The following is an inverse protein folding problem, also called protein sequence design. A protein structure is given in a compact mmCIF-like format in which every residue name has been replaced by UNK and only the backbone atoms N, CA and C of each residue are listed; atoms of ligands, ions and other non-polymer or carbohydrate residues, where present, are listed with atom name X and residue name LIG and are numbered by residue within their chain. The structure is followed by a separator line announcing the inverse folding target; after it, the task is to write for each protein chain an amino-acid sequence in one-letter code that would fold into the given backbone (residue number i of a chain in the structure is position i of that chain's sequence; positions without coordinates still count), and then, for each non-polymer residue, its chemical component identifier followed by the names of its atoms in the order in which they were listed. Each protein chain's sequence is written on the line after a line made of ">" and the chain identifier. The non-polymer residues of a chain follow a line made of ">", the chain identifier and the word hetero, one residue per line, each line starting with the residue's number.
data_IF_331420347696
#
_entry.id   IF_331420347696
#
_cell.length_a   1.000
_cell.length_b   1.000
_cell.length_c   1.000
_cell.angle_alpha   90.00
_cell.angle_beta   90.00
_cell.angle_gamma   90.00
#
_symmetry.space_group_name_H-M   'P 1'
#
loop_
_entity.id
_entity.type
_entity.pdbx_description
1 polymer ?
#
# COMPACT_ATOMS: atom_id res chain seq x y z
N UNK A 1 2.16 -2.59 11.64
CA UNK A 1 1.64 -2.43 9.65
C UNK A 1 0.67 -2.14 9.87
N UNK A 2 -0.69 -1.38 10.91
CA UNK A 2 -1.75 -1.26 11.22
C UNK A 2 -1.53 0.09 10.71
N UNK A 3 -0.34 0.35 11.49
CA UNK A 3 -0.15 2.07 11.91
C UNK A 3 0.18 2.74 10.42
N UNK A 4 1.14 2.03 9.50
CA UNK A 4 1.17 2.25 8.14
C UNK A 4 0.57 2.88 7.41
N UNK A 5 -0.91 1.75 7.32
CA UNK A 5 -1.73 1.79 6.53
C UNK A 5 -3.15 2.86 6.83
N UNK A 6 -3.30 2.99 8.26
CA UNK A 6 -4.04 4.62 8.86
C UNK A 6 -3.02 5.57 9.00
N UNK A 7 -2.04 5.87 8.54
CA UNK A 7 -1.21 6.71 7.97
C UNK A 7 -1.55 7.15 6.38
N UNK A 8 -1.52 6.43 5.64
CA UNK A 8 -1.85 6.11 4.38
C UNK A 8 -3.21 6.71 3.90
N UNK A 9 -4.03 5.93 4.81
CA UNK A 9 -5.67 6.42 4.71
C UNK A 9 -5.63 7.84 5.16
N UNK A 10 -4.67 8.23 6.29
CA UNK A 10 -5.05 9.95 7.04
C UNK A 10 -4.55 10.89 5.82
N UNK A 11 -3.33 10.20 5.21
CA UNK A 11 -2.98 11.22 3.81
C UNK A 11 -3.71 11.40 2.72
N UNK A 12 -4.83 10.18 2.07
CA UNK A 12 -4.98 10.01 1.36
C UNK A 12 -6.63 10.96 1.36
N UNK A 13 -7.19 10.99 2.39
CA UNK A 13 -8.19 11.58 2.54
C UNK A 13 -7.68 13.20 3.25
N UNK A 14 -6.76 13.41 3.44
CA UNK A 14 -6.42 14.99 3.65
C UNK A 14 -6.14 15.41 1.78
N UNK A 15 -5.30 14.93 1.21
CA UNK A 15 -4.73 15.11 -0.19
C UNK A 15 -5.64 16.15 -0.50
N UNK A 16 -6.89 16.05 -1.11
CA UNK A 16 -7.58 17.03 -1.53
C UNK A 16 -7.79 17.97 -0.79
N UNK A 17 -7.73 18.17 0.06
CA UNK A 17 -8.16 19.75 1.08
C UNK A 17 -6.71 20.72 1.05
N UNK A 18 -5.82 19.66 1.12
CA UNK A 18 -4.30 20.14 1.11
C UNK A 18 -4.26 20.74 -0.09
N UNK A 19 -5.03 20.38 -1.05
CA UNK A 19 -4.79 20.90 -2.58
C UNK A 19 -5.83 22.17 -2.84
N UNK A 20 -6.87 21.53 -2.37
CA UNK A 20 -7.31 23.48 -2.25
C UNK A 20 -6.51 24.57 -1.24
N UNK A 21 -6.23 24.33 0.15
CA UNK A 21 -5.31 25.13 0.18
C UNK A 21 -4.06 25.71 -0.30
N UNK A 22 -3.30 24.74 -1.16
CA UNK A 22 -2.05 24.97 -1.67
C UNK A 22 -2.58 25.74 -2.68
N UNK A 23 -3.26 26.23 -3.61
CA UNK A 23 -3.92 26.41 -4.74
C UNK A 23 -2.91 26.43 -5.72
N UNK A 24 -2.96 27.10 -6.99
CA UNK A 24 -2.48 27.31 -8.34
C UNK A 24 -2.03 26.18 -9.08
N UNK A 25 -1.47 26.02 -9.83
CA UNK A 25 -1.25 25.08 -10.48
C UNK A 25 -1.33 23.29 -10.13
N UNK A 26 -1.91 22.50 -10.89
CA UNK A 26 -1.55 20.90 -10.22
C UNK A 26 -0.20 20.67 -10.14
N UNK A 27 1.21 20.75 -10.81
CA UNK A 27 1.78 20.56 -10.58
C UNK A 27 2.59 21.12 -9.54
N UNK A 28 2.65 22.42 -8.80
CA UNK A 28 2.61 23.39 -7.87
C UNK A 28 2.14 22.66 -6.58
N UNK A 29 1.06 22.25 -6.57
CA UNK A 29 0.07 21.84 -5.62
C UNK A 29 0.84 20.45 -5.31
N UNK A 30 1.21 19.49 -6.15
CA UNK A 30 2.18 18.43 -5.98
C UNK A 30 3.66 18.84 -5.16
N UNK A 31 3.76 19.42 -6.17
CA UNK A 31 5.35 20.01 -5.42
C UNK A 31 5.50 20.25 -3.97
N UNK A 32 4.45 20.91 -3.89
CA UNK A 32 4.80 21.78 -2.24
C UNK A 32 4.03 20.91 -1.26
N UNK A 33 2.87 19.66 -1.45
CA UNK A 33 2.33 18.89 -0.61
C UNK A 33 3.37 17.84 -0.38
N UNK A 34 4.26 17.38 -1.46
CA UNK A 34 5.53 16.55 -1.50
C UNK A 34 6.33 16.88 -0.78
N UNK A 35 7.06 18.04 -0.92
CA UNK A 35 7.58 18.81 0.17
C UNK A 35 7.58 18.51 1.53
N UNK A 36 6.12 19.38 2.00
CA UNK A 36 5.92 19.18 3.19
C UNK A 36 5.74 17.94 3.81
N UNK A 37 4.97 16.64 3.31
CA UNK A 37 5.19 15.21 3.36
C UNK A 37 6.17 14.66 3.93
N UNK A 38 7.47 15.06 2.77
CA UNK A 38 8.74 14.50 2.83
C UNK A 38 9.31 15.10 4.34
N UNK A 39 9.27 16.33 4.11
CA UNK A 39 9.79 17.03 6.10
C UNK A 39 9.07 16.37 6.91
N UNK A 40 7.94 16.08 7.09
CA UNK A 40 6.97 15.12 8.32
C UNK A 40 7.95 13.94 8.39
N UNK A 41 7.67 13.43 7.11
CA UNK A 41 8.08 12.16 7.37
C UNK A 41 9.96 11.86 7.82
N UNK A 42 10.66 12.54 7.59
CA UNK A 42 12.10 12.74 7.77
C UNK A 42 12.33 12.92 8.90
N UNK A 43 11.55 14.23 9.68
CA UNK A 43 11.55 14.35 10.65
C UNK A 43 10.72 13.18 12.15
N UNK A 44 9.91 12.56 11.36
CA UNK A 44 9.21 11.71 12.65
C UNK A 44 10.39 10.50 12.87
N UNK A 45 10.88 10.17 11.44
CA UNK A 45 12.40 8.97 11.01
C UNK A 45 12.52 9.42 11.90
N UNK A 46 13.92 10.52 12.13
CA UNK A 46 15.20 10.96 13.22
C UNK A 46 14.43 10.91 13.83
N UNK A 47 13.39 11.63 14.15
CA UNK A 47 12.68 11.79 16.15
C UNK A 47 12.30 9.83 16.32
N UNK A 48 12.20 8.60 15.54
CA UNK A 48 12.10 7.99 15.99
C UNK A 48 13.51 7.12 16.50
N UNK A 49 14.38 7.68 15.13
CA UNK A 49 15.79 7.07 15.72
C UNK A 49 16.55 7.57 17.14
N UNK A 50 16.06 8.91 17.13
CA UNK A 50 16.71 9.13 18.58
C UNK A 50 16.00 8.88 19.69
N UNK A 51 14.88 8.80 19.56
CA UNK A 51 14.22 8.44 20.61
C UNK A 51 14.08 6.72 21.46
N UNK A 52 14.10 5.71 20.05
CA UNK A 52 14.16 4.35 20.55
C UNK A 52 15.78 3.89 20.90
N UNK A 53 15.04 3.78 22.17
CA UNK A 53 16.78 3.25 22.86
C UNK A 53 16.82 1.71 22.70
N UNK A 54 17.90 1.08 22.07
CA UNK A 54 18.84 0.10 21.90
C UNK A 54 18.48 -0.64 23.05
N UNK A 55 17.72 -2.24 23.52
CA UNK A 55 17.69 -2.82 24.65
C UNK A 55 18.41 -3.66 24.95
N UNK A 56 18.64 -4.32 23.08
CA UNK A 56 19.53 -5.25 23.18
C UNK A 56 20.94 -4.74 21.95
N UNK A 57 22.10 -4.59 23.15
CA UNK A 57 23.19 -4.46 22.99
C UNK A 57 24.06 -5.54 21.74
N UNK A 58 24.24 -5.55 20.81
CA UNK A 58 24.57 -5.91 19.96
C UNK A 58 26.30 -6.31 20.74
N UNK A 59 26.71 -8.22 20.38
CA UNK A 59 27.73 -8.59 20.91
C UNK A 59 28.64 -7.85 19.87
N UNK A 60 30.17 -6.93 20.40
CA UNK A 60 30.65 -6.04 19.58
C UNK A 60 30.67 -5.90 18.31
N UNK A 61 30.44 -4.99 17.33
CA UNK A 61 30.23 -4.61 15.87
C UNK A 61 31.31 -4.95 15.47
N UNK A 62 31.54 -6.22 14.76
CA UNK A 62 32.44 -6.86 14.01
C UNK A 62 32.49 -5.42 12.81
N UNK A 63 33.95 -4.75 12.47
CA UNK A 63 34.09 -3.73 11.20
C UNK A 63 33.09 -4.51 10.28
N UNK A 64 32.01 -3.55 9.61
CA UNK A 64 31.37 -3.35 8.54
C UNK A 64 32.35 -4.44 7.26
N UNK A 65 32.09 -5.37 6.86
CA UNK A 65 32.63 -6.11 5.71
C UNK A 65 32.24 -6.79 4.87
N UNK A 66 32.51 -6.22 3.12
CA UNK A 66 31.66 -6.60 2.21
C UNK A 66 31.30 -8.36 1.76
N UNK A 67 32.43 -8.66 2.76
CA UNK A 67 32.21 -10.27 2.89
C UNK A 67 30.44 -10.84 3.39
N UNK A 68 29.97 -9.93 4.35
CA UNK A 68 29.05 -10.31 5.49
C UNK A 68 27.36 -9.55 4.03
N UNK A 69 27.92 -8.98 3.33
CA UNK A 69 26.81 -8.85 2.07
C UNK A 69 26.78 -9.41 0.91
N UNK A 70 27.60 -10.39 0.39
CA UNK A 70 27.82 -10.83 -0.37
C UNK A 70 27.09 -12.27 0.43
N UNK A 71 27.82 -12.78 2.00
CA UNK A 71 26.94 -13.75 2.56
C UNK A 71 25.73 -13.55 2.96
N UNK A 72 24.97 -12.25 2.39
CA UNK A 72 23.41 -11.98 2.75
C UNK A 72 22.99 -12.63 1.08
N UNK A 73 23.60 -12.25 0.41
CA UNK A 73 23.16 -12.32 -1.21
C UNK A 73 23.05 -13.77 -1.53
N UNK A 74 24.28 -14.65 -0.88
CA UNK A 74 23.86 -16.00 -1.05
C UNK A 74 23.13 -16.56 0.04
N UNK A 75 21.94 -15.90 0.97
CA UNK A 75 21.06 -16.60 1.30
C UNK A 75 19.91 -16.34 0.75
N UNK A 76 19.87 -17.44 0.19
CA UNK A 76 18.54 -18.43 -0.67
C UNK A 76 17.28 -17.52 0.39
N UNK A 77 17.13 -17.76 1.73
CA UNK A 77 15.68 -17.61 2.45
C UNK A 77 15.78 -16.06 1.94
N UNK A 78 16.49 -15.28 2.28
CA UNK A 78 16.77 -13.75 2.23
C UNK A 78 16.28 -13.37 0.40
N UNK A 79 17.06 -13.83 -0.59
CA UNK A 79 16.65 -13.36 -1.92
C UNK A 79 15.32 -13.68 -2.03
N UNK A 80 14.64 -15.14 -1.68
CA UNK A 80 13.38 -15.20 -1.71
C UNK A 80 12.19 -14.11 -1.05
N UNK A 81 12.47 -13.93 -0.17
CA UNK A 81 11.99 -12.87 0.85
C UNK A 81 12.10 -11.24 0.32
N UNK A 82 13.20 -10.75 -0.41
CA UNK A 82 13.24 -9.80 -0.92
C UNK A 82 12.68 -9.90 -2.64
N UNK A 83 13.01 -10.84 -3.16
CA UNK A 83 12.14 -10.79 -4.66
C UNK A 83 10.40 -10.56 -4.25
N UNK A 84 10.02 -11.13 -3.50
CA UNK A 84 8.51 -11.17 -3.11
C UNK A 84 8.21 -9.80 -2.68
N UNK A 85 8.88 -9.01 -1.65
CA UNK A 85 8.71 -8.30 -1.46
C UNK A 85 9.17 -6.71 -2.54
N UNK A 86 9.75 -7.02 -3.69
CA UNK A 86 9.95 -6.37 -4.93
C UNK A 86 8.82 -6.46 -5.41
N UNK A 87 8.39 -7.39 -6.01
CA UNK A 87 7.00 -7.93 -6.85
C UNK A 87 5.71 -7.60 -6.10
N UNK A 88 5.59 -7.40 -4.63
CA UNK A 88 4.29 -7.00 -4.46
C UNK A 88 4.42 -5.13 -4.15
N UNK A 89 5.59 -4.74 -4.07
CA UNK A 89 5.50 -3.17 -4.18
C UNK A 89 5.41 -2.83 -5.60
N UNK A 90 5.93 -3.78 -6.60
CA UNK A 90 5.74 -3.50 -8.01
C UNK A 90 4.11 -4.18 -8.47
N UNK A 91 3.46 -4.86 -7.90
CA UNK A 91 2.24 -4.86 -8.13
C UNK A 91 1.38 -3.79 -7.63
N UNK A 92 1.83 -3.58 -6.49
CA UNK A 92 0.56 -2.05 -5.90
C UNK A 92 0.90 -0.66 -6.26
N UNK A 93 2.25 -0.98 -6.88
CA UNK A 93 2.37 1.00 -7.62
C UNK A 93 1.73 0.26 -9.03
N UNK A 94 1.73 -0.70 -10.05
CA UNK A 94 0.95 -0.31 -10.87
C UNK A 94 -1.06 -0.67 -10.61
N UNK A 95 -1.10 -0.95 -9.96
CA UNK A 95 -2.68 -1.07 -8.90
C UNK A 95 -2.87 0.54 -8.63
N UNK A 96 -2.32 0.92 -8.32
CA UNK A 96 -2.42 2.76 -7.95
C UNK A 96 -2.42 3.57 -9.00
N UNK A 97 -1.55 3.09 -10.19
CA UNK A 97 -1.41 3.85 -11.41
C UNK A 97 -2.69 3.29 -12.38
N UNK A 98 -3.24 2.37 -12.38
CA UNK A 98 -3.99 1.66 -13.41
C UNK A 98 -5.24 2.35 -12.66
N UNK A 99 -5.50 2.22 -11.15
CA UNK A 99 -7.04 2.71 -11.12
C UNK A 99 -7.30 4.42 -11.23
N UNK A 100 -5.80 5.20 -10.92
CA UNK A 100 -5.86 6.54 -11.61
C UNK A 100 -6.38 6.96 -13.17
N UNK A 101 -5.76 5.93 -13.63
CA UNK A 101 -6.12 6.11 -15.17
C UNK A 101 -7.78 5.33 -15.61
N UNK A 102 -7.94 4.56 -14.86
CA UNK A 102 -9.21 4.02 -15.30
C UNK A 102 -10.14 5.13 -14.72
N UNK A 103 -10.15 5.88 -13.63
CA UNK A 103 -11.19 7.20 -12.92
C UNK A 103 -10.70 8.33 -14.33
N UNK A 104 -9.59 9.05 -14.58
CA UNK A 104 -9.23 9.85 -15.15
C UNK A 104 -9.97 9.68 -16.95
N UNK A 105 -9.83 8.55 -17.63
CA UNK A 105 -10.19 7.72 -18.92
C UNK A 105 -11.24 7.29 -18.88
N UNK A 106 -11.26 6.05 -18.25
CA UNK A 106 -12.92 5.41 -18.48
C UNK A 106 -13.81 6.01 -17.50
N UNK A 107 -13.82 6.70 -16.43
CA UNK A 107 -14.69 7.13 -15.47
C UNK A 107 -15.09 8.35 -15.41
N UNK A 108 -14.38 9.00 -16.44
CA UNK A 108 -14.70 10.71 -16.28
C UNK A 108 -14.29 11.68 -15.40
N UNK A 109 -13.73 10.73 -14.08
CA UNK A 109 -13.32 11.63 -12.75
C UNK A 109 -14.10 11.33 -11.67
N UNK A 110 -15.31 11.91 -11.60
CA UNK A 110 -16.48 11.44 -10.90
C UNK A 110 -17.57 10.41 -11.03
N UNK A 111 -17.71 9.57 -10.53
CA UNK A 111 -19.08 8.74 -10.46
C UNK A 111 -19.94 9.06 -9.30
N UNK A 112 -20.80 9.34 -9.25
CA UNK A 112 -22.23 9.27 -8.61
C UNK A 112 -23.29 8.35 -8.70
N UNK A 113 -23.40 7.43 -7.76
CA UNK A 113 -24.35 6.52 -7.28
C UNK A 113 -24.92 6.76 -6.21
N UNK A 114 -26.41 6.35 -6.05
CA UNK A 114 -27.37 6.92 -5.20
C UNK A 114 -26.98 7.89 -4.38
N UNK A 115 -26.62 9.26 -4.75
CA UNK A 115 -26.22 9.97 -4.00
C UNK A 115 -24.78 10.05 -3.70
N UNK A 116 -24.02 9.06 -3.85
CA UNK A 116 -22.49 8.48 -3.02
C UNK A 116 -21.55 9.56 -4.36
N UNK A 117 -20.77 10.23 -4.27
CA UNK A 117 -20.13 10.57 -4.97
C UNK A 117 -18.36 9.63 -4.98
N UNK A 118 -18.36 8.72 -5.87
CA UNK A 118 -16.90 7.75 -5.92
C UNK A 118 -15.96 8.42 -6.82
N UNK A 119 -14.91 9.20 -6.20
CA UNK A 119 -14.12 9.56 -6.96
C UNK A 119 -12.46 8.57 -6.44
N UNK A 120 -11.61 8.24 -7.73
CA UNK A 120 -10.41 7.70 -7.19
C UNK A 120 -9.87 7.64 -5.83
N UNK A 121 -9.66 8.86 -5.16
CA UNK A 121 -9.59 8.91 -3.89
C UNK A 121 -10.11 7.87 -2.45
N UNK A 122 -11.20 7.93 -2.83
CA UNK A 122 -12.37 7.00 -2.18
C UNK A 122 -12.51 5.59 -2.72
N UNK A 123 -12.22 5.58 -3.76
CA UNK A 123 -12.09 4.13 -3.70
C UNK A 123 -11.05 3.11 -3.59
N UNK A 124 -9.73 4.06 -3.42
CA UNK A 124 -8.35 3.47 -3.17
C UNK A 124 -8.18 3.96 -1.54
N UNK A 125 -9.36 4.51 -0.78
CA UNK A 125 -9.47 4.40 0.89
C UNK A 125 -10.32 3.26 1.00
N UNK A 126 -10.66 2.62 0.33
CA UNK A 126 -11.79 1.20 0.76
C UNK A 126 -10.69 0.13 0.34
N UNK A 127 -9.69 0.47 -0.37
CA UNK A 127 -8.34 -0.54 -0.08
C UNK A 127 -7.70 -0.33 1.32
N UNK A 128 -6.98 0.78 1.69
CA UNK A 128 -6.21 1.08 2.62
C UNK A 128 -7.29 0.81 4.02
N UNK A 129 -8.46 1.31 4.21
CA UNK A 129 -9.16 0.40 5.43
C UNK A 129 -8.95 -0.82 5.40
N UNK A 130 -9.04 -1.99 4.12
CA UNK A 130 -9.38 -3.19 4.13
C UNK A 130 -7.80 -3.88 4.84
N UNK A 131 -6.68 -2.99 4.23
CA UNK A 131 -5.60 -3.80 4.61
C UNK A 131 -5.56 -3.53 6.03
N UNK A 132 -5.59 -1.99 6.68
CA UNK A 132 -6.07 -2.42 8.15
C UNK A 132 -6.51 -3.13 8.49
N UNK A 133 -7.32 -3.94 8.39
CA UNK A 133 -8.30 -4.83 9.05
C UNK A 133 -8.00 -5.61 8.87
N UNK A 134 -7.85 -6.39 7.50
CA UNK A 134 -6.80 -7.86 7.14
C UNK A 134 -5.36 -8.01 8.35
N UNK A 135 -4.71 -6.70 8.11
CA UNK A 135 -3.37 -7.01 8.85
C UNK A 135 -3.69 -7.18 10.18
N UNK A 136 -4.54 -6.70 11.10
CA UNK A 136 -5.13 -6.88 12.42
C UNK A 136 -5.69 -8.50 12.43
N UNK A 137 -5.95 -8.85 11.35
CA UNK A 137 -6.83 -10.47 11.69
C UNK A 137 -5.80 -11.43 10.68
N UNK A 138 -4.72 -11.51 10.45
CA UNK A 138 -3.82 -11.96 9.81
C UNK A 138 -2.99 -12.89 10.51
N UNK A 139 -3.07 -12.89 12.15
CA UNK A 139 -2.38 -13.24 12.81
C UNK A 139 -3.56 -14.67 13.18
N UNK A 140 -4.89 -14.65 13.17
CA UNK A 140 -5.79 -15.20 13.78
C UNK A 140 -6.19 -16.16 11.92
N UNK A 141 -6.23 -15.75 10.93
CA UNK A 141 -6.38 -16.23 10.02
C UNK A 141 -4.89 -17.62 10.09
N UNK A 142 -3.99 -16.78 10.09
CA UNK A 142 -2.76 -18.04 10.26
C UNK A 142 -2.66 -19.07 10.81
N UNK A 143 -3.28 -19.01 11.86
CA UNK A 143 -3.51 -19.62 13.00
C UNK A 143 -4.50 -20.84 12.61
N UNK A 144 -5.85 -20.35 11.50
CA UNK A 144 -7.02 -21.57 11.21
C UNK A 144 -6.31 -22.03 10.14
N UNK A 145 -5.23 -21.69 8.79
CA UNK A 145 -5.23 -22.43 8.20
C UNK A 145 -3.91 -23.17 9.09
N UNK A 146 -3.37 -23.34 9.84
CA UNK A 146 -1.92 -24.10 10.76
C UNK A 146 -0.78 -23.35 10.24
N UNK A 147 -0.32 -23.24 9.13
CA UNK A 147 1.08 -22.67 8.48
C UNK A 147 0.99 -21.55 7.52
N UNK A 148 1.77 -20.61 8.15
CA UNK A 148 1.87 -19.44 7.55
C UNK A 148 2.31 -19.20 6.24
N UNK A 149 3.05 -20.54 5.63
CA UNK A 149 3.48 -20.69 4.07
C UNK A 149 2.36 -21.33 3.42
N UNK A 150 0.80 -21.85 3.89
CA UNK A 150 -0.34 -22.32 3.33
C UNK A 150 -1.19 -20.81 3.45
N UNK A 151 -1.15 -20.39 4.06
CA UNK A 151 -2.15 -19.20 4.52
C UNK A 151 -1.54 -17.54 3.27
N UNK A 152 -0.10 -17.96 2.92
CA UNK A 152 0.33 -16.94 2.40
C UNK A 152 -0.06 -17.66 0.47
N UNK A 153 0.15 -18.72 0.55
CA UNK A 153 -0.39 -19.27 -0.99
C UNK A 153 -1.47 -18.89 -1.24
N UNK A 154 -2.73 -19.60 -0.24
CA UNK A 154 -3.93 -19.31 -0.65
C UNK A 154 -4.28 -17.68 -0.98
N UNK A 155 -3.57 -17.07 -0.15
CA UNK A 155 -3.99 -15.71 -0.09
C UNK A 155 -3.35 -15.11 -1.27
N UNK A 156 -2.20 -15.37 -2.17
CA UNK A 156 -1.56 -15.28 -3.36
C UNK A 156 -2.55 -15.67 -3.99
N UNK A 157 -3.27 -16.28 -4.16
CA UNK A 157 -3.85 -17.62 -5.31
C UNK A 157 -5.22 -16.77 -5.62
N UNK A 158 -5.95 -16.25 -4.26
CA UNK A 158 -6.85 -15.59 -4.31
C UNK A 158 -6.82 -14.27 -4.86
N UNK A 159 -5.86 -13.93 -4.22
CA UNK A 159 -5.37 -12.37 -5.35
C UNK A 159 -5.11 -12.33 -6.65
N UNK A 160 -4.54 -13.23 -7.09
CA UNK A 160 -4.32 -13.17 -8.92
C UNK A 160 -5.50 -14.10 -9.49
N UNK A 161 -6.42 -14.26 -8.57
CA UNK A 161 -7.60 -15.20 -9.42
C UNK A 161 -8.50 -13.78 -9.52
N UNK A 162 -8.80 -13.17 -8.74
CA UNK A 162 -9.70 -11.68 -8.50
C UNK A 162 -8.46 -10.60 -9.56
N UNK A 163 -7.81 -10.24 -9.50
CA UNK A 163 -7.17 -9.67 -10.80
C UNK A 163 -7.34 -9.98 -12.00
N UNK A 164 -7.47 -11.21 -12.19
CA UNK A 164 -8.15 -11.81 -13.48
C UNK A 164 -9.39 -11.41 -13.79
N UNK A 165 -10.08 -11.99 -12.50
CA UNK A 165 -11.42 -11.30 -12.78
C UNK A 165 -11.81 -9.77 -13.28
N UNK A 166 -10.68 -9.08 -12.11
CA UNK A 166 -11.01 -7.33 -12.35
C UNK A 166 -11.29 -7.25 -13.84
N UNK A 167 -9.90 -8.08 -14.68
CA UNK A 167 -9.89 -7.07 -15.83
C UNK A 167 -10.76 -8.30 -17.00
N UNK A 168 -11.59 -8.85 -16.61
CA UNK A 168 -12.86 -8.86 -17.67
C UNK A 168 -13.61 -8.50 -17.22
N UNK A 169 -14.05 -7.29 -16.09
CA UNK A 169 -15.02 -6.73 -15.99
C UNK A 169 -15.33 -5.29 -16.87
N UNK A 170 -16.54 -4.87 -17.39
CA UNK A 170 -15.96 -3.95 -18.43
C UNK A 170 -16.16 -2.61 -17.76
N UNK A 171 -15.70 -1.40 -18.03
CA UNK A 171 -15.24 -0.43 -16.94
C UNK A 171 -16.12 0.73 -17.38
N UNK A 172 -17.53 0.67 -16.30
CA UNK A 172 -18.83 0.90 -17.07
C UNK A 172 -18.98 1.55 -15.29
N UNK A 173 -19.83 2.99 -15.07
CA UNK A 173 -20.12 3.14 -13.60
C UNK A 173 -20.81 2.14 -13.47
N UNK A 174 -22.12 1.47 -13.64
CA UNK A 174 -22.66 0.39 -13.14
C UNK A 174 -22.05 -0.75 -12.11
N UNK A 175 -20.97 -0.93 -12.70
CA UNK A 175 -19.97 -2.16 -11.89
C UNK A 175 -18.84 -1.42 -11.00
N UNK A 176 -18.86 -0.55 -10.44
CA UNK A 176 -17.96 0.20 -9.63
C UNK A 176 -18.41 -0.63 -8.19
N UNK A 177 -19.17 -1.28 -7.95
CA UNK A 177 -19.59 -2.03 -6.26
C UNK A 177 -18.93 -3.43 -6.58
N UNK A 178 -18.77 -3.64 -7.78
CA UNK A 178 -17.93 -5.08 -7.86
C UNK A 178 -16.34 -4.72 -8.05
N UNK A 179 -16.00 -3.80 -8.60
CA UNK A 179 -14.69 -3.32 -8.31
C UNK A 179 -14.07 -2.77 -7.33
N UNK A 180 -14.89 -2.38 -6.54
CA UNK A 180 -14.68 -1.93 -4.84
C UNK A 180 -14.52 -3.61 -4.06
N UNK A 181 -15.64 -4.05 -4.58
CA UNK A 181 -15.39 -5.39 -3.99
C UNK A 181 -14.21 -6.28 -4.23
N UNK A 182 -13.96 -6.29 -5.42
CA UNK A 182 -12.41 -6.98 -5.52
C UNK A 182 -11.05 -6.24 -4.89
N UNK A 183 -11.44 -5.05 -5.01
CA UNK A 183 -9.77 -4.26 -4.47
C UNK A 183 -10.09 -4.43 -2.94
N UNK A 184 -11.19 -4.51 -2.36
CA UNK A 184 -11.09 -5.00 -0.76
C UNK A 184 -10.75 -6.11 -0.84
N UNK A 185 -10.41 -7.27 -1.73
CA UNK A 185 -10.67 -8.94 -1.36
C UNK A 185 -9.07 -9.02 -1.62
N UNK A 186 -8.71 -8.41 -2.86
CA UNK A 186 -7.13 -7.77 -3.06
C UNK A 186 -6.20 -7.32 -2.60
N UNK A 187 -6.49 -6.12 -1.32
CA UNK A 187 -6.08 -5.15 -0.54
C UNK A 187 -5.41 -6.11 0.68
#
# INVERSE_FOLDING_TARGET
>A
MVGAYAMGFVTLLSFPYLQKMVGGTAAHQYAVIGAVLGIIAAVMTLACGLLTKERLKPKRAEKFSFQQFADLVHNKAWLYMTAIAVCTNFFNGFRYAVAGYMFDYCLHGNVTIEGLIINYTVFMAFGEVTCMIFGGVSPWFTRLVGSKRMAFFWAATLCLVLSVVFFFIPMNPSYIWVMIGIVILTS
#
